data_IF_607186869257
#
_entry.id   IF_607186869257
#
_cell.length_a   1.000
_cell.length_b   1.000
_cell.length_c   1.000
_cell.angle_alpha   90.00
_cell.angle_beta   90.00
_cell.angle_gamma   90.00
#
_symmetry.space_group_name_H-M   'P 1'
#
loop_
_entity.id
_entity.type
_entity.pdbx_description
1 polymer ?
#
# COMPACT_ATOMS: atom_id res chain seq x y z
N UNK A 1 -8.92 -20.56 11.59
CA UNK A 1 -7.79 -20.40 12.13
C UNK A 1 -6.33 -21.46 11.77
N UNK A 2 -6.41 -22.48 11.40
CA UNK A 2 -4.92 -23.30 10.97
C UNK A 2 -4.60 -22.38 10.03
N UNK A 3 -5.19 -22.33 8.88
CA UNK A 3 -4.26 -21.24 8.11
C UNK A 3 -3.64 -20.24 8.05
N UNK A 4 -4.82 -19.42 9.02
CA UNK A 4 -3.90 -17.95 9.50
C UNK A 4 -2.80 -18.44 10.73
N UNK A 5 -2.48 -19.01 11.53
CA UNK A 5 -1.23 -20.22 12.00
C UNK A 5 -0.50 -20.13 11.60
N UNK A 6 -0.27 -21.14 10.20
CA UNK A 6 0.33 -21.12 9.20
C UNK A 6 1.34 -19.70 8.33
N UNK A 7 0.61 -18.88 8.02
CA UNK A 7 0.90 -17.90 7.69
C UNK A 7 1.46 -17.21 8.24
N UNK A 8 1.30 -17.00 9.52
CA UNK A 8 2.00 -16.05 11.09
C UNK A 8 3.19 -17.23 11.22
N UNK A 9 3.48 -18.48 11.28
CA UNK A 9 4.61 -18.92 11.79
C UNK A 9 5.55 -18.63 10.25
N UNK A 10 5.18 -18.88 8.71
CA UNK A 10 5.89 -18.32 8.09
C UNK A 10 6.51 -16.96 8.14
N UNK A 11 5.85 -16.09 8.36
CA UNK A 11 6.23 -14.67 8.65
C UNK A 11 7.20 -14.30 9.87
N UNK A 12 7.24 -15.39 10.54
CA UNK A 12 8.00 -15.17 11.71
C UNK A 12 6.92 -14.45 13.10
N UNK A 13 6.09 -14.17 12.87
CA UNK A 13 4.81 -13.42 13.84
C UNK A 13 4.73 -14.31 15.09
N UNK A 14 4.98 -13.75 16.21
CA UNK A 14 4.41 -13.71 17.49
C UNK A 14 2.32 -13.97 17.34
N UNK A 15 2.08 -15.20 18.85
CA UNK A 15 1.06 -14.83 19.21
C UNK A 15 -0.03 -13.97 19.38
N UNK A 16 0.78 -12.98 19.50
CA UNK A 16 0.35 -11.41 19.54
C UNK A 16 -0.14 -11.28 18.63
N UNK A 17 0.50 -10.69 17.20
CA UNK A 17 0.69 -10.98 16.03
C UNK A 17 -0.67 -11.59 14.92
N UNK A 18 -0.57 -12.60 15.76
CA UNK A 18 -2.02 -14.03 15.40
C UNK A 18 -3.44 -13.35 15.59
N UNK A 19 -3.31 -13.34 17.55
CA UNK A 19 -4.66 -12.77 17.49
C UNK A 19 -5.40 -11.15 17.10
N UNK A 20 -4.03 -10.36 17.00
CA UNK A 20 -4.65 -9.13 16.12
C UNK A 20 -5.21 -9.10 14.50
N UNK A 21 -4.67 -9.76 13.97
CA UNK A 21 -4.38 -10.43 12.79
C UNK A 21 -5.93 -11.08 12.41
N UNK A 22 -5.75 -11.79 13.17
CA UNK A 22 -7.53 -13.11 13.68
C UNK A 22 -8.30 -11.57 14.01
N UNK A 23 -8.66 -10.84 14.63
CA UNK A 23 -9.55 -9.76 15.25
C UNK A 23 -9.91 -8.64 14.13
N UNK A 24 -8.77 -8.56 13.00
CA UNK A 24 -8.68 -7.96 12.18
C UNK A 24 -9.95 -8.59 11.17
N UNK A 25 -9.60 -9.79 10.79
CA UNK A 25 -10.19 -10.84 9.58
C UNK A 25 -11.85 -10.50 10.66
N UNK A 26 -12.21 -11.03 11.51
CA UNK A 26 -13.75 -10.58 12.53
C UNK A 26 -14.30 -9.46 11.91
N UNK A 27 -13.40 -8.44 12.45
CA UNK A 27 -13.94 -6.98 11.90
C UNK A 27 -14.34 -6.94 10.63
N UNK A 28 -13.38 -7.09 9.59
CA UNK A 28 -13.63 -7.08 8.34
C UNK A 28 -15.11 -8.77 7.91
N UNK A 29 -15.26 -9.26 8.64
CA UNK A 29 -16.11 -10.29 8.09
C UNK A 29 -17.87 -10.04 8.71
N UNK A 30 -17.35 -9.39 9.95
CA UNK A 30 -19.09 -8.60 10.76
C UNK A 30 -19.47 -7.16 10.72
N UNK A 31 -18.03 -6.55 10.14
CA UNK A 31 -18.65 -4.93 9.52
C UNK A 31 -19.83 -4.97 8.75
N UNK A 32 -20.87 -4.62 8.20
CA UNK A 32 -21.59 -4.37 6.92
C UNK A 32 -21.11 -3.62 5.99
N UNK A 33 -19.94 -2.34 6.64
CA UNK A 33 -19.38 -1.53 5.92
C UNK A 33 -18.21 -1.90 5.68
N UNK A 34 -17.76 -2.77 5.83
CA UNK A 34 -16.48 -3.24 5.10
C UNK A 34 -16.20 -3.02 3.53
N UNK A 35 -15.33 -2.74 3.34
CA UNK A 35 -15.07 -2.01 2.09
C UNK A 35 -14.37 -3.41 0.87
N UNK A 36 -14.63 -4.60 0.83
CA UNK A 36 -14.34 -5.79 0.40
C UNK A 36 -15.42 -6.89 0.48
N UNK A 37 -15.10 -7.64 -0.82
CA UNK A 37 -16.35 -8.59 -1.30
C UNK A 37 -15.82 -9.98 -0.17
N UNK A 38 -14.59 -9.91 -0.29
CA UNK A 38 -13.73 -11.35 0.58
C UNK A 38 -14.06 -11.45 2.14
N UNK A 39 -14.90 -11.96 2.30
CA UNK A 39 -15.22 -11.87 3.99
C UNK A 39 -15.48 -13.16 4.31
N UNK A 40 -15.17 -14.25 3.44
CA UNK A 40 -15.31 -16.08 4.18
C UNK A 40 -13.81 -15.89 4.58
N UNK A 41 -13.82 -16.46 5.87
CA UNK A 41 -12.80 -16.68 6.84
C UNK A 41 -11.33 -17.24 5.74
N UNK A 42 -11.23 -18.51 5.44
CA UNK A 42 -10.68 -19.08 4.34
C UNK A 42 -10.02 -18.41 3.73
N UNK A 43 -10.30 -17.92 2.82
CA UNK A 43 -10.35 -17.02 1.95
C UNK A 43 -9.24 -15.71 1.92
N UNK A 44 -10.08 -14.87 3.06
CA UNK A 44 -9.68 -14.08 4.01
C UNK A 44 -8.43 -14.08 4.30
N UNK A 45 -8.07 -14.94 5.25
CA UNK A 45 -6.81 -15.51 5.69
C UNK A 45 -5.52 -14.71 4.14
N UNK A 46 -5.73 -15.90 3.05
CA UNK A 46 -4.92 -15.68 1.87
C UNK A 46 -4.90 -14.34 1.13
N UNK A 47 -6.17 -14.08 1.00
CA UNK A 47 -6.27 -12.51 0.08
C UNK A 47 -6.24 -11.56 0.75
N UNK A 48 -6.06 -10.93 1.87
CA UNK A 48 -6.03 -9.89 2.96
C UNK A 48 -4.66 -10.32 3.78
N UNK A 49 -4.30 -11.27 4.36
CA UNK A 49 -3.26 -11.43 5.32
C UNK A 49 -2.11 -11.97 4.70
N UNK A 50 -2.08 -13.30 3.86
CA UNK A 50 -0.91 -13.71 3.76
C UNK A 50 -0.49 -12.59 2.23
N UNK A 51 -1.21 -12.13 1.27
CA UNK A 51 -1.19 -11.42 0.04
C UNK A 51 -0.55 -9.96 0.82
N UNK A 52 -0.81 -9.42 2.32
CA UNK A 52 -0.44 -8.04 2.85
C UNK A 52 0.87 -8.38 3.49
N UNK A 53 1.48 -9.70 3.62
CA UNK A 53 2.55 -10.35 4.19
C UNK A 53 3.62 -11.20 3.48
N UNK A 54 3.34 -10.60 1.90
CA UNK A 54 4.28 -10.97 0.97
C UNK A 54 5.54 -10.00 0.60
N UNK A 55 5.14 -9.38 1.00
CA UNK A 55 6.10 -7.82 1.34
C UNK A 55 7.46 -8.19 2.00
N UNK A 56 7.00 -9.25 3.45
CA UNK A 56 7.90 -9.13 4.69
C UNK A 56 9.82 -9.82 3.50
N UNK A 57 9.58 -10.68 3.24
CA UNK A 57 10.70 -11.01 2.23
C UNK A 57 11.97 -9.92 1.68
N UNK A 58 10.70 -9.10 0.72
CA UNK A 58 11.29 -8.21 -0.35
C UNK A 58 12.07 -6.87 0.70
N UNK A 59 11.69 -7.06 2.12
CA UNK A 59 11.84 -5.95 2.76
C UNK A 59 13.29 -6.29 3.89
N UNK A 60 13.50 -7.97 3.91
CA UNK A 60 14.28 -8.48 4.52
C UNK A 60 15.57 -8.16 4.47
N UNK A 61 16.60 -7.50 5.44
CA UNK A 61 17.84 -6.87 5.88
C UNK A 61 18.10 -5.94 5.51
N UNK A 62 16.63 -5.51 5.81
CA UNK A 62 16.59 -3.26 6.01
C UNK A 62 16.00 -3.25 7.18
N UNK A 63 16.06 -2.25 7.89
CA UNK A 63 15.86 -1.81 9.03
C UNK A 63 14.46 -1.45 9.11
N UNK A 64 13.53 -2.26 9.87
CA UNK A 64 12.06 -1.45 10.15
C UNK A 64 11.86 -0.25 9.70
N UNK A 65 10.71 0.43 8.84
CA UNK A 65 10.39 2.19 8.78
C UNK A 65 9.96 2.56 9.45
N UNK A 66 10.23 3.31 10.03
CA UNK A 66 9.80 4.17 11.28
C UNK A 66 8.30 4.76 10.62
N UNK A 67 8.57 5.13 9.60
CA UNK A 67 7.05 6.09 9.23
C UNK A 67 6.42 4.97 8.25
N UNK A 68 5.74 4.51 8.03
CA UNK A 68 4.70 3.81 6.72
C UNK A 68 3.44 4.58 6.22
N UNK A 69 3.02 5.05 5.28
CA UNK A 69 1.73 5.51 4.59
C UNK A 69 1.27 4.28 3.48
N UNK A 70 -0.20 4.03 3.97
CA UNK A 70 -1.07 3.22 3.05
C UNK A 70 -1.73 3.49 2.15
N UNK A 71 -1.66 3.97 0.97
CA UNK A 71 -2.37 4.48 0.18
C UNK A 71 -3.67 3.93 -0.10
N UNK A 72 -4.64 4.69 -0.26
CA UNK A 72 -6.24 3.95 -0.16
C UNK A 72 -6.48 2.91 0.42
N UNK A 73 -6.18 2.68 1.52
CA UNK A 73 -6.21 1.46 2.91
C UNK A 73 -7.12 0.83 2.50
N UNK A 74 -8.72 1.43 2.40
CA UNK A 74 -9.80 0.66 1.94
C UNK A 74 -10.40 -0.10 3.04
N UNK A 75 -10.12 -1.41 3.20
CA UNK A 75 -10.38 -2.29 4.37
C UNK A 75 -9.11 -2.56 5.42
N UNK A 76 -8.10 -1.65 4.78
CA UNK A 76 -6.84 -2.11 5.79
C UNK A 76 -5.68 -2.66 5.67
N UNK A 77 -5.93 -2.93 3.88
CA UNK A 77 -5.06 -3.89 3.44
C UNK A 77 -4.00 -3.44 2.59
N UNK A 78 -2.96 -3.39 2.68
CA UNK A 78 -1.89 -4.41 3.53
C UNK A 78 -1.65 -3.39 4.68
N UNK A 79 -2.21 -2.07 4.89
CA UNK A 79 -1.73 -1.49 6.15
C UNK A 79 -1.95 -1.80 7.35
N UNK A 80 -3.06 -2.21 7.81
CA UNK A 80 -2.71 -2.75 9.11
C UNK A 80 -2.31 -4.12 9.25
N UNK A 81 -2.17 -5.01 8.89
CA UNK A 81 -1.14 -5.97 9.30
C UNK A 81 0.45 -5.44 9.06
N UNK A 82 0.69 -4.60 8.32
CA UNK A 82 2.07 -3.94 8.38
C UNK A 82 2.07 -3.14 9.82
N UNK A 83 0.97 -2.57 10.13
CA UNK A 83 1.33 -2.09 11.67
C UNK A 83 1.25 -2.79 12.65
N UNK A 84 0.80 -4.36 12.60
CA UNK A 84 0.96 -5.34 13.21
C UNK A 84 2.09 -5.82 13.80
N UNK A 85 3.12 -6.13 12.21
CA UNK A 85 4.07 -6.39 12.23
C UNK A 85 4.93 -5.22 12.79
N UNK A 86 5.27 -4.27 12.32
CA UNK A 86 5.81 -2.90 12.47
C UNK A 86 5.73 -2.42 13.76
N UNK A 87 5.73 -2.96 14.64
CA UNK A 87 4.82 -2.43 16.35
C UNK A 87 5.72 -1.21 16.53
N UNK A 88 7.23 -0.30 16.42
CA UNK A 88 7.45 0.81 16.60
C UNK A 88 7.35 1.72 15.17
N UNK A 89 6.84 1.44 13.97
CA UNK A 89 6.46 2.19 13.04
C UNK A 89 5.37 3.33 13.22
N UNK A 90 5.13 4.27 13.23
CA UNK A 90 3.83 4.88 13.00
C UNK A 90 3.32 4.95 11.40
N UNK A 91 2.11 4.15 11.58
CA UNK A 91 1.34 3.62 10.01
C UNK A 91 0.20 4.45 9.93
N UNK A 92 0.10 5.35 8.75
CA UNK A 92 -1.14 6.17 8.41
C UNK A 92 -1.81 5.56 7.25
N UNK A 93 -3.14 5.40 7.36
CA UNK A 93 -3.92 4.76 6.58
C UNK A 93 -4.67 5.93 5.88
N UNK A 94 -4.42 6.19 4.95
CA UNK A 94 -4.47 7.13 3.90
C UNK A 94 -5.72 6.68 2.98
N UNK A 95 -6.90 7.26 2.98
CA UNK A 95 -7.96 7.10 2.54
C UNK A 95 -8.92 8.00 2.41
N UNK A 96 -9.66 8.42 0.89
CA UNK A 96 -10.08 9.32 0.65
C UNK A 96 -11.85 9.61 0.84
N UNK A 97 -11.80 8.35 1.08
CA UNK A 97 -13.87 8.05 1.42
C UNK A 97 -14.33 8.08 2.83
N UNK A 98 -14.79 9.12 3.01
CA UNK A 98 -15.73 9.22 4.50
C UNK A 98 -16.34 7.57 5.15
N UNK A 99 -16.83 6.85 3.98
CA UNK A 99 -17.20 5.77 4.53
C UNK A 99 -16.17 4.28 5.14
N UNK A 100 -14.86 4.31 4.24
CA UNK A 100 -14.05 3.79 4.55
C UNK A 100 -13.61 4.58 5.44
N UNK A 101 -13.07 5.45 5.80
CA UNK A 101 -12.29 6.41 7.02
C UNK A 101 -13.22 5.32 7.94
N UNK A 102 -14.34 5.71 8.25
CA UNK A 102 -14.77 5.04 9.64
C UNK A 102 -14.78 3.85 9.62
N UNK A 103 -15.06 3.33 9.00
CA UNK A 103 -14.63 1.38 8.82
C UNK A 103 -12.95 1.21 9.63
N UNK A 104 -12.18 1.97 8.79
CA UNK A 104 -10.46 2.15 9.40
C UNK A 104 -10.85 2.39 10.81
N UNK A 105 -11.24 3.34 11.26
CA UNK A 105 -11.30 4.31 12.69
C UNK A 105 -11.91 2.98 13.92
N UNK A 106 -12.80 2.04 13.23
CA UNK A 106 -13.09 0.85 14.10
C UNK A 106 -12.85 0.06 14.35
N UNK A 107 -11.57 -0.13 12.93
CA UNK A 107 -10.84 -1.68 12.70
C UNK A 107 -9.64 -1.31 13.31
N UNK A 108 -9.23 0.18 13.45
CA UNK A 108 -7.81 -0.10 14.36
C UNK A 108 -8.51 0.17 16.05
N UNK A 109 -9.43 1.08 15.97
CA UNK A 109 -10.20 0.56 17.92
C UNK A 109 -10.24 -0.96 18.25
N UNK A 110 -10.69 -1.58 17.42
CA UNK A 110 -10.64 -3.03 17.69
C UNK A 110 -9.93 -3.81 17.80
N UNK A 111 -8.92 -3.87 17.22
CA UNK A 111 -6.98 -3.81 17.09
C UNK A 111 -6.59 -3.36 18.19
N UNK A 112 -6.63 -2.68 19.17
CA UNK A 112 -5.71 -1.93 19.99
C UNK A 112 -4.62 -1.76 19.30
N UNK A 113 -4.60 -0.97 18.07
CA UNK A 113 -3.82 -0.85 17.27
C UNK A 113 -3.40 0.31 17.35
N UNK A 114 -2.30 1.11 18.71
CA UNK A 114 -1.91 2.69 18.88
C UNK A 114 -1.14 3.08 17.56
N UNK A 115 -0.21 2.54 17.17
CA UNK A 115 0.29 2.86 16.09
C UNK A 115 0.05 3.15 14.64
N UNK A 116 -1.21 2.19 14.94
CA UNK A 116 -2.26 2.60 13.17
C UNK A 116 -2.86 3.95 13.46
N UNK A 117 -2.67 5.18 12.28
CA UNK A 117 -3.70 6.01 12.46
C UNK A 117 -4.74 6.10 10.99
N UNK A 118 -5.74 6.63 11.36
CA UNK A 118 -6.51 7.24 9.79
C UNK A 118 -6.30 8.30 9.35
N UNK A 119 -6.17 8.53 7.81
CA UNK A 119 -5.94 10.04 7.75
C UNK A 119 -7.21 9.65 6.45
N UNK A 120 -7.76 10.37 7.12
CA UNK A 120 -9.37 10.74 5.92
C UNK A 120 -9.06 12.11 5.30
N UNK A 121 -8.34 11.64 4.12
CA UNK A 121 -7.95 12.59 2.37
C UNK A 121 -7.16 12.11 1.44
N UNK A 122 -7.69 13.02 0.61
CA UNK A 122 -6.38 12.22 -0.60
C UNK A 122 -5.41 12.11 -0.47
N UNK A 123 -4.93 11.44 -1.39
CA UNK A 123 -3.17 11.30 -1.01
C UNK A 123 -2.52 12.92 -1.42
N UNK A 124 -3.20 13.22 -2.24
CA UNK A 124 -2.73 14.27 -3.03
C UNK A 124 -2.56 15.56 -1.98
N UNK A 125 -3.49 15.66 -1.50
CA UNK A 125 -3.87 16.88 -0.52
C UNK A 125 -2.92 16.68 0.96
N UNK A 126 -2.94 15.13 1.38
CA UNK A 126 -2.09 15.23 2.49
C UNK A 126 -0.75 15.67 2.23
N UNK A 127 0.18 15.07 1.47
CA UNK A 127 0.99 15.42 0.76
C UNK A 127 1.62 16.82 0.48
N UNK A 128 0.89 17.70 0.91
CA UNK A 128 0.59 19.07 0.36
C UNK A 128 1.18 19.84 1.77
N UNK A 129 0.63 18.72 3.08
CA UNK A 129 0.83 19.07 4.43
C UNK A 129 1.61 18.54 5.00
N UNK A 130 0.99 17.72 6.12
CA UNK A 130 1.90 16.98 6.77
C UNK A 130 2.24 15.33 6.67
N UNK A 131 2.28 14.92 5.18
CA UNK A 131 2.00 13.74 5.04
C UNK A 131 3.67 14.11 3.87
N UNK A 132 3.99 15.43 3.69
CA UNK A 132 4.79 15.61 2.92
C UNK A 132 6.53 15.31 3.26
N UNK A 133 7.26 14.49 2.60
CA UNK A 133 8.64 14.28 2.59
C UNK A 133 8.60 12.90 4.48
N UNK A 134 7.54 12.73 4.51
CA UNK A 134 7.15 12.22 5.87
C UNK A 134 7.71 10.91 5.83
N UNK A 135 7.65 9.78 5.04
CA UNK A 135 7.56 7.97 5.35
C UNK A 135 8.71 7.58 4.32
N UNK A 136 9.26 7.02 5.40
CA UNK A 136 10.33 5.32 4.98
C UNK A 136 9.54 4.23 3.75
N UNK A 137 8.06 4.29 3.95
CA UNK A 137 8.22 3.63 2.91
C UNK A 137 6.35 3.50 2.71
N UNK A 138 5.79 3.61 2.05
CA UNK A 138 4.77 3.79 0.99
C UNK A 138 4.17 2.35 0.41
N UNK A 139 2.85 2.18 0.87
CA UNK A 139 2.11 0.91 0.04
C UNK A 139 0.81 1.33 -0.43
N UNK A 140 0.97 0.79 -1.38
CA UNK A 140 -0.83 0.96 -2.24
C UNK A 140 -0.86 -0.90 -3.04
N UNK A 141 -2.09 -0.93 -2.78
CA UNK A 141 -3.06 -2.47 -3.24
C UNK A 141 -4.08 -1.79 -3.89
N UNK A 142 -4.32 -1.83 -5.07
CA UNK A 142 -5.35 -2.20 -5.90
C UNK A 142 -5.85 -0.70 -6.14
N UNK A 143 -4.80 0.16 -6.23
CA UNK A 143 -5.41 1.59 -6.13
C UNK A 143 -5.56 2.56 -7.26
N UNK A 144 -4.51 2.31 -8.50
CA UNK A 144 -4.38 3.10 -9.52
C UNK A 144 -3.23 2.23 -10.44
N UNK A 145 -3.03 2.70 -11.52
CA UNK A 145 -1.93 2.65 -12.11
C UNK A 145 -0.55 2.96 -11.90
N UNK A 146 0.60 2.32 -12.34
CA UNK A 146 1.92 2.59 -11.40
C UNK A 146 2.18 3.63 -12.07
N UNK A 147 2.03 4.68 -13.05
CA UNK A 147 2.67 6.04 -13.22
C UNK A 147 1.75 7.11 -12.05
N UNK A 148 0.73 6.24 -11.64
CA UNK A 148 -0.07 7.27 -10.98
C UNK A 148 0.09 7.33 -9.70
N UNK A 149 0.86 5.93 -9.38
CA UNK A 149 1.32 5.53 -7.53
C UNK A 149 2.69 6.30 -7.38
N UNK A 150 3.41 6.07 -8.52
CA UNK A 150 4.84 6.59 -8.38
C UNK A 150 4.46 8.14 -7.92
N UNK A 151 3.38 8.87 -8.76
CA UNK A 151 2.99 10.55 -8.25
C UNK A 151 2.31 10.43 -7.38
N UNK A 152 2.05 9.48 -6.95
CA UNK A 152 1.13 9.49 -5.05
C UNK A 152 2.34 9.59 -4.09
N UNK A 153 3.35 8.45 -4.44
CA UNK A 153 4.13 8.10 -3.09
C UNK A 153 5.66 9.73 -3.26
N UNK A 154 5.89 9.51 -4.48
CA UNK A 154 6.90 10.85 -4.92
C UNK A 154 6.99 11.63 -3.77
N UNK A 155 5.60 12.52 -3.22
CA UNK A 155 5.78 14.19 -1.99
C UNK A 155 5.82 13.49 -1.22
N UNK A 156 5.25 12.31 -0.44
CA UNK A 156 4.94 11.47 0.56
C UNK A 156 6.41 10.87 0.99
N UNK A 157 7.04 9.97 0.13
CA UNK A 157 8.36 9.66 0.57
C UNK A 157 9.54 10.71 1.03
N UNK A 158 10.08 10.12 1.80
CA UNK A 158 11.36 10.62 2.16
C UNK A 158 12.90 10.44 1.29
N UNK A 159 13.90 11.07 1.29
CA UNK A 159 14.88 10.52 0.55
C UNK A 159 15.31 9.21 1.15
N UNK A 160 15.48 8.53 -0.16
CA UNK A 160 15.64 6.92 -0.11
C UNK A 160 14.78 6.46 0.45
N UNK A 161 13.23 6.58 0.30
CA UNK A 161 12.15 6.13 0.66
C UNK A 161 11.79 5.34 -0.30
N UNK A 162 10.57 3.92 -0.25
CA UNK A 162 10.28 3.05 -0.83
C UNK A 162 8.87 3.19 -1.57
N UNK A 163 8.31 3.34 -2.24
CA UNK A 163 7.06 2.76 -2.98
C UNK A 163 6.98 1.10 -2.88
N UNK A 164 6.03 0.67 -2.21
CA UNK A 164 5.89 -0.89 -2.85
C UNK A 164 4.34 -1.15 -3.45
N UNK A 165 3.84 -1.13 -4.70
CA UNK A 165 3.02 -1.31 -4.89
C UNK A 165 2.73 -2.66 -5.32
N UNK A 166 1.38 -3.30 -4.98
CA UNK A 166 0.74 -4.57 -5.26
C UNK A 166 0.04 -4.71 -6.53
N UNK A 167 0.46 -5.01 -7.28
CA UNK A 167 -0.09 -5.80 -8.79
C UNK A 167 -0.57 -7.64 -9.03
N UNK A 168 -1.33 -7.26 -9.68
CA UNK A 168 -1.93 -8.62 -10.31
C UNK A 168 -0.64 -9.55 -11.11
N UNK A 169 -1.41 -9.97 -12.57
CA UNK A 169 -0.72 -10.06 -13.46
C UNK A 169 0.04 -8.98 -14.43
N UNK A 170 1.37 -9.11 -14.60
CA UNK A 170 2.09 -7.95 -15.48
C UNK A 170 1.57 -7.55 -16.61
N UNK A 171 1.14 -6.36 -16.17
CA UNK A 171 0.96 -5.44 -17.38
C UNK A 171 2.15 -4.20 -18.04
N UNK A 172 2.84 -5.13 -19.35
CA UNK A 172 3.96 -4.41 -20.04
C UNK A 172 3.94 -2.63 -20.26
N UNK A 173 2.45 -2.55 -20.79
CA UNK A 173 2.30 -0.99 -20.49
C UNK A 173 2.34 -0.05 -19.95
N UNK A 174 1.48 -0.68 -18.59
CA UNK A 174 1.44 -0.22 -17.77
C UNK A 174 2.89 -0.18 -16.48
N UNK A 175 3.72 -1.24 -17.17
CA UNK A 175 5.24 -0.60 -16.27
C UNK A 175 6.19 -0.13 -17.35
N UNK A 176 5.96 -0.06 -18.64
CA UNK A 176 6.50 1.17 -19.42
C UNK A 176 6.26 2.86 -18.62
N UNK A 177 4.68 2.33 -18.95
CA UNK A 177 4.31 4.07 -18.22
C UNK A 177 5.37 4.52 -17.06
N UNK A 178 4.93 3.26 -15.72
CA UNK A 178 5.34 3.81 -14.64
C UNK A 178 6.85 3.89 -14.70
N UNK A 179 7.94 3.01 -15.63
CA UNK A 179 9.30 3.44 -15.46
C UNK A 179 9.70 4.48 -16.08
N UNK A 180 9.03 4.94 -17.22
CA UNK A 180 8.69 6.58 -17.71
C UNK A 180 8.62 7.40 -17.14
N UNK A 181 7.69 7.58 -15.76
CA UNK A 181 7.13 8.48 -15.07
C UNK A 181 8.47 8.67 -14.23
N UNK A 182 8.84 7.47 -13.89
CA UNK A 182 9.52 7.41 -12.12
C UNK A 182 10.74 8.67 -11.87
N UNK A 183 11.07 8.79 -13.30
CA UNK A 183 12.50 9.99 -13.39
C UNK A 183 12.33 11.20 -13.37
N UNK A 184 10.77 11.55 -14.13
CA UNK A 184 10.87 13.15 -13.46
C UNK A 184 9.82 12.92 -12.81
N UNK A 185 9.43 12.33 -11.50
CA UNK A 185 9.06 12.14 -10.29
C UNK A 185 10.00 12.23 -9.39
N UNK A 186 11.30 12.12 -9.43
CA UNK A 186 12.26 11.97 -8.22
C UNK A 186 12.62 10.22 -8.23
N UNK A 187 11.87 9.37 -8.49
CA UNK A 187 12.05 8.08 -8.11
C UNK A 187 12.23 7.45 -9.42
N UNK A 188 12.68 6.21 -9.21
CA UNK A 188 13.41 4.98 -9.76
C UNK A 188 12.68 3.64 -9.52
N UNK A 189 12.49 2.70 -10.66
CA UNK A 189 12.11 1.71 -10.49
C UNK A 189 13.44 0.46 -9.83
N UNK A 190 13.32 0.22 -8.75
CA UNK A 190 14.31 -0.96 -8.14
C UNK A 190 14.62 -2.28 -8.75
N UNK A 191 13.39 -2.92 -9.01
CA UNK A 191 13.05 -4.20 -9.18
C UNK A 191 11.26 -4.62 -9.08
N UNK A 192 11.19 -5.91 -9.51
CA UNK A 192 9.48 -6.47 -9.77
C UNK A 192 9.87 -7.91 -9.67
N UNK A 193 9.20 -8.37 -8.22
CA UNK A 193 9.39 -9.18 -7.47
C UNK A 193 7.96 -10.19 -7.72
N UNK A 194 7.99 -11.25 -8.03
CA UNK A 194 6.94 -12.10 -8.03
C UNK A 194 6.88 -12.43 -7.30
N UNK A 195 5.56 -13.02 -6.28
CA UNK A 195 5.52 -13.27 -5.06
C UNK A 195 4.24 -14.16 -5.02
N UNK A 196 4.29 -15.49 -4.45
CA UNK A 196 2.91 -16.59 -4.07
C UNK A 196 2.96 -16.43 -2.76
N UNK A 197 1.80 -15.78 -2.00
CA UNK A 197 1.81 -15.61 -0.61
C UNK A 197 0.51 -16.67 -0.48
N UNK A 198 0.20 -17.53 -1.43
CA UNK A 198 -1.17 -18.33 -1.38
C UNK A 198 -1.05 -19.45 -2.51
N UNK A 199 -1.64 -20.90 -2.31
CA UNK A 199 -1.15 -21.55 -3.85
C UNK A 199 -2.12 -20.99 -4.77
N UNK A 200 -3.28 -20.65 -4.87
CA UNK A 200 -4.26 -20.30 -5.83
C UNK A 200 -3.78 -19.06 -6.71
N UNK A 201 -3.11 -18.11 -5.86
CA UNK A 201 -2.49 -17.09 -6.54
C UNK A 201 -1.28 -17.08 -7.48
N UNK A 202 -1.40 -16.79 -9.07
CA UNK A 202 -0.41 -17.42 -10.12
C UNK A 202 0.14 -16.43 -10.36
N UNK A 203 -0.36 -14.92 -10.28
CA UNK A 203 0.35 -14.16 -10.98
C UNK A 203 0.14 -12.76 -9.69
N UNK A 204 1.20 -12.52 -8.43
CA UNK A 204 1.27 -11.52 -7.63
C UNK A 204 2.46 -10.94 -8.11
N UNK A 205 2.93 -9.54 -8.42
CA UNK A 205 3.82 -8.76 -8.24
C UNK A 205 4.44 -7.56 -7.40
N UNK A 206 5.19 -7.15 -6.69
CA UNK A 206 5.37 -6.35 -5.99
C UNK A 206 6.34 -5.19 -6.79
N UNK A 207 5.88 -4.15 -7.05
CA UNK A 207 7.18 -3.23 -8.04
C UNK A 207 7.77 -2.16 -6.81
N UNK A 208 9.08 -2.08 -6.94
CA UNK A 208 9.49 -1.71 -5.92
C UNK A 208 10.38 -0.04 -6.49
N UNK A 209 9.57 0.78 -6.26
CA UNK A 209 10.48 2.28 -6.66
C UNK A 209 10.93 2.69 -5.29
N UNK A 210 12.30 3.80 -5.43
CA UNK A 210 12.82 4.23 -4.76
C UNK A 210 13.35 5.94 -4.87
N UNK A 211 12.85 6.85 -4.20
CA UNK A 211 13.21 8.30 -4.25
C UNK A 211 14.60 8.32 -3.91
N UNK A 212 15.28 8.89 -5.25
CA UNK A 212 16.15 8.87 -5.56
C UNK A 212 16.47 10.38 -6.13
N UNK A 213 15.50 11.62 -5.84
CA UNK A 213 15.71 12.63 -6.03
C UNK A 213 14.86 13.51 -5.79
N UNK A 214 14.44 14.90 -5.69
CA UNK A 214 13.64 15.86 -5.36
C UNK A 214 12.46 15.62 -5.86
N UNK A 215 10.96 15.38 -5.45
CA UNK A 215 9.51 15.68 -6.10
C UNK A 215 9.65 17.42 -6.95
N UNK A 216 9.00 17.24 -8.29
CA UNK A 216 9.20 18.28 -9.16
C UNK A 216 8.38 19.11 -8.89
N UNK A 217 8.51 20.57 -8.97
CA UNK A 217 7.93 21.88 -8.20
C UNK A 217 6.37 21.57 -9.03
N UNK A 218 5.25 21.75 -8.53
CA UNK A 218 4.23 21.47 -8.73
C UNK A 218 3.43 19.80 -8.44
N UNK A 219 4.38 19.14 -7.88
CA UNK A 219 3.96 17.98 -7.37
C UNK A 219 3.54 18.35 -6.15
N UNK A 220 2.15 17.47 -5.06
CA UNK A 220 1.47 16.74 -5.87
C UNK A 220 0.06 17.67 -6.34
N UNK A 221 -0.34 17.48 -7.59
CA UNK A 221 -1.03 17.50 -8.60
C UNK A 221 -2.40 18.10 -8.34
N UNK A 222 -3.14 18.67 -8.90
CA UNK A 222 -4.65 18.70 -7.83
C UNK A 222 -5.20 17.29 -8.18
N UNK A 223 -5.92 17.38 -7.10
CA UNK A 223 -6.73 15.92 -6.93
C UNK A 223 -7.24 15.03 -8.29
N UNK A 224 -6.99 14.26 -8.12
CA UNK A 224 -7.21 13.21 -9.47
C UNK A 224 -7.01 13.62 -10.82
N UNK A 225 -5.79 14.58 -10.61
CA UNK A 225 -5.38 14.76 -11.98
C UNK A 225 -3.77 13.52 -12.38
N UNK A 226 -3.10 12.74 -11.33
CA UNK A 226 -2.66 12.02 -11.99
C UNK A 226 -3.12 10.60 -12.58
N UNK A 227 -4.85 10.80 -12.20
CA UNK A 227 -5.39 9.72 -12.90
C UNK A 227 -5.70 9.75 -14.46
N UNK A 228 -6.37 11.05 -14.55
CA UNK A 228 -6.74 11.70 -15.45
C UNK A 228 -5.74 11.86 -16.77
N UNK A 229 -4.02 12.38 -16.19
CA UNK A 229 -3.12 12.55 -17.47
C UNK A 229 -2.18 12.25 -16.26
N UNK A 230 -1.64 10.75 -16.59
CA UNK A 230 -0.76 10.75 -15.97
C UNK A 230 0.63 10.72 -16.20
N UNK A 231 1.85 11.12 -15.46
CA UNK A 231 3.28 11.33 -16.30
C UNK A 231 4.01 10.14 -17.05
N UNK A 232 4.64 10.46 -18.04
CA UNK A 232 5.43 9.55 -18.68
C UNK A 232 4.32 8.64 -20.16
N UNK A 233 2.93 9.44 -20.22
CA UNK A 233 2.29 9.16 -21.43
C UNK A 233 2.96 10.53 -22.38
N UNK A 234 3.52 9.87 -23.39
CA UNK A 234 3.88 10.88 -24.53
C UNK A 234 2.15 11.32 -25.01
N UNK A 235 2.09 12.69 -24.83
CA UNK A 235 0.85 13.61 -25.54
C UNK A 235 1.24 12.69 -27.21
N UNK A 236 0.49 11.98 -27.61
CA UNK A 236 0.27 11.57 -28.72
C UNK A 236 -0.55 12.97 -29.75
N UNK A 237 0.65 13.55 -30.15
CA UNK A 237 0.69 14.68 -31.28
C UNK A 237 -0.23 14.00 -32.32
N UNK A 238 -1.95 14.88 -32.08
CA UNK A 238 -2.23 14.33 -33.88
C UNK A 238 -1.24 14.90 -35.03
N UNK A 239 -0.92 13.76 -35.62
CA UNK A 239 -0.15 13.98 -37.27
C UNK A 239 -1.28 14.61 -37.54
N UNK A 240 -1.42 16.12 -37.64
CA UNK A 240 -2.02 16.98 -39.12
C UNK A 240 -1.60 16.31 -40.45
#
# INVERSE_FOLDING_TARGET
MKRLHEVCAAAGLDRSAERKLQTLLEVVANDPEAPTSVTAPAEAVDVHVADSLAVLPVLAGREPPRAVADVGSGAGFPGLPLAVVFRQSAVDLIESTARKCRFLERAVAQLDQPNARVVCARAEDWARGDGAGRYELVTARAVAPLATLVEYASPLLCDHGLLIAWKGARDEDQEAQGASAAPALGMSLRAVHAVAPFAEVRHRHLYLFEKVGATPAGVPRRAGMARKRPFGRESSVPND
#
